data_IF_930147432108
#
_entry.id   IF_930147432108
#
_cell.length_a   1.000
_cell.length_b   1.000
_cell.length_c   1.000
_cell.angle_alpha   90.00
_cell.angle_beta   90.00
_cell.angle_gamma   90.00
#
_symmetry.space_group_name_H-M   'P 1'
#
loop_
_entity.id
_entity.type
_entity.pdbx_description
1 polymer ?
#
# COMPACT_ATOMS: atom_id res chain seq x y z
N UNK A 1 17.77 10.52 -10.36
CA UNK A 1 18.76 10.42 -9.73
C UNK A 1 18.45 9.26 -8.78
N UNK A 2 20.17 8.45 -8.67
CA UNK A 2 20.22 7.83 -7.65
C UNK A 2 21.53 7.41 -7.07
N UNK A 3 21.27 7.54 -5.71
CA UNK A 3 22.41 7.23 -4.75
C UNK A 3 22.62 6.36 -3.95
N UNK A 4 23.37 5.99 -3.18
CA UNK A 4 23.70 4.49 -2.08
C UNK A 4 22.46 4.38 -1.38
N UNK A 5 21.99 4.80 -0.84
CA UNK A 5 20.48 4.70 -0.53
C UNK A 5 19.14 5.18 -0.85
N UNK A 6 19.07 6.32 -2.30
CA UNK A 6 17.55 6.40 -2.32
C UNK A 6 17.48 6.34 -3.77
N UNK A 7 16.44 6.47 -4.33
CA UNK A 7 16.18 6.90 -5.33
C UNK A 7 15.42 8.14 -5.75
N UNK A 8 15.73 8.97 -5.73
CA UNK A 8 14.77 10.37 -6.50
C UNK A 8 14.40 10.53 -8.11
N UNK A 9 12.99 11.40 -8.01
CA UNK A 9 12.56 11.15 -9.32
C UNK A 9 10.87 11.74 -9.20
N UNK A 10 10.70 12.21 -9.98
CA UNK A 10 9.00 12.63 -9.76
C UNK A 10 7.92 11.28 -10.48
N UNK A 11 6.89 11.70 -9.88
CA UNK A 11 5.83 10.38 -9.82
C UNK A 11 6.06 9.49 -9.31
N UNK A 12 6.52 9.15 -8.37
CA UNK A 12 6.84 7.79 -7.60
C UNK A 12 5.81 7.50 -6.96
N UNK A 13 4.95 8.71 -6.31
CA UNK A 13 3.65 8.21 -6.09
C UNK A 13 2.77 8.51 -7.68
N UNK A 14 2.10 7.14 -7.99
CA UNK A 14 2.58 6.17 -7.35
C UNK A 14 2.43 4.90 -8.15
N UNK A 15 3.93 5.50 -8.70
CA UNK A 15 4.56 4.29 -10.02
C UNK A 15 5.64 3.53 -9.20
N UNK A 16 5.76 3.65 -7.53
CA UNK A 16 6.21 2.82 -6.48
C UNK A 16 5.06 1.89 -6.54
N UNK A 17 4.03 2.16 -6.01
CA UNK A 17 3.17 1.07 -6.17
C UNK A 17 2.62 -0.08 -7.34
N UNK A 18 2.58 0.67 -8.26
CA UNK A 18 2.74 -0.15 -9.74
C UNK A 18 4.13 -1.25 -9.75
N UNK A 19 5.19 -0.38 -9.01
CA UNK A 19 6.33 -1.30 -9.36
C UNK A 19 6.26 -2.72 -8.33
N UNK A 20 5.69 -2.67 -7.23
CA UNK A 20 5.83 -3.33 -6.41
C UNK A 20 4.58 -4.29 -6.66
N UNK A 21 3.61 -4.01 -7.38
CA UNK A 21 2.98 -5.22 -7.97
C UNK A 21 2.99 -5.96 -8.93
N UNK A 22 4.25 -5.18 -9.82
CA UNK A 22 4.64 -6.12 -10.94
C UNK A 22 6.02 -7.07 -10.27
N UNK A 23 6.46 -6.78 -9.36
CA UNK A 23 7.28 -7.62 -8.69
C UNK A 23 6.71 -8.86 -7.50
N UNK A 24 5.42 -8.34 -7.19
CA UNK A 24 4.59 -9.64 -6.67
C UNK A 24 4.21 -10.30 -7.50
N UNK A 25 3.55 -9.80 -8.40
CA UNK A 25 3.38 -10.75 -9.62
C UNK A 25 4.02 -11.83 -10.20
N UNK A 26 5.41 -11.57 -10.34
CA UNK A 26 6.46 -12.63 -10.35
C UNK A 26 6.24 -13.94 -9.83
N UNK A 27 5.64 -13.65 -8.42
CA UNK A 27 5.71 -15.18 -7.07
C UNK A 27 4.13 -15.69 -6.67
N UNK A 28 3.04 -14.26 -7.36
CA UNK A 28 1.68 -14.48 -6.98
C UNK A 28 1.52 -16.22 -7.38
N UNK A 29 0.69 -16.58 -7.01
CA UNK A 29 0.14 -18.19 -6.86
C UNK A 29 -1.52 -17.57 -6.87
N UNK A 30 -2.24 -17.28 -5.99
CA UNK A 30 -3.65 -17.15 -5.61
C UNK A 30 -3.40 -15.46 -5.22
N UNK A 31 -4.44 -14.94 -6.40
CA UNK A 31 -4.76 -13.31 -5.82
C UNK A 31 -5.12 -12.61 -7.18
N UNK A 32 -5.24 -11.29 -7.23
CA UNK A 32 -5.78 -10.52 -7.99
C UNK A 32 -4.90 -9.16 -8.09
N UNK A 33 -4.42 -8.72 -9.02
CA UNK A 33 -3.30 -7.43 -9.03
C UNK A 33 -4.89 -6.30 -10.24
N UNK A 34 -4.94 -5.57 -9.39
CA UNK A 34 -5.21 -4.47 -10.07
C UNK A 34 -4.52 -2.88 -10.49
N UNK A 35 -4.46 -2.22 -11.50
CA UNK A 35 -3.79 -1.27 -12.00
C UNK A 35 -5.33 -0.32 -11.89
N UNK A 36 -5.29 0.85 -10.63
CA UNK A 36 -6.41 1.70 -10.96
C UNK A 36 -5.63 3.38 -11.61
N UNK A 37 -6.86 3.83 -12.13
CA UNK A 37 -6.74 5.38 -12.57
C UNK A 37 -7.37 6.28 -11.75
N UNK A 38 -7.29 7.17 -11.73
CA UNK A 38 -7.71 8.63 -11.20
C UNK A 38 -7.98 8.93 -9.74
N UNK A 39 -6.69 7.85 -9.00
CA UNK A 39 -6.80 8.46 -7.15
C UNK A 39 -6.39 9.77 -6.94
N UNK A 40 -5.74 10.19 -8.01
CA UNK A 40 -5.26 11.33 -7.26
C UNK A 40 -6.07 12.39 -7.90
N UNK A 41 -7.13 12.10 -8.68
CA UNK A 41 -8.40 13.17 -8.77
C UNK A 41 -9.31 13.05 -7.75
N UNK A 42 -9.37 11.82 -7.17
CA UNK A 42 -10.32 11.59 -6.25
C UNK A 42 -11.03 10.30 -5.74
N UNK A 43 -10.02 9.66 -6.55
CA UNK A 43 -10.45 8.08 -7.41
C UNK A 43 -11.25 7.76 -8.73
N UNK A 44 -11.87 6.95 -8.87
CA UNK A 44 -12.70 6.78 -10.40
C UNK A 44 -12.93 5.03 -10.40
N UNK A 45 -11.56 4.42 -10.59
CA UNK A 45 -11.69 3.17 -11.45
C UNK A 45 -11.82 1.87 -10.30
N UNK A 46 -11.44 1.86 -8.95
CA UNK A 46 -11.89 0.88 -8.23
C UNK A 46 -13.59 0.61 -7.69
N UNK A 47 -14.36 1.65 -7.71
CA UNK A 47 -15.81 1.15 -7.28
C UNK A 47 -16.17 0.21 -8.21
N UNK A 48 -16.03 0.48 -9.73
CA UNK A 48 -16.29 -0.46 -10.94
C UNK A 48 -15.46 -1.87 -10.54
N UNK A 49 -14.29 -2.19 -10.19
CA UNK A 49 -13.18 -3.41 -10.09
C UNK A 49 -13.33 -3.97 -8.23
N UNK A 50 -14.29 -3.16 -7.78
CA UNK A 50 -14.43 -4.08 -6.46
C UNK A 50 -15.82 -4.78 -7.03
N UNK A 51 -16.53 -4.10 -7.24
CA UNK A 51 -18.06 -4.85 -7.69
C UNK A 51 -17.57 -6.03 -8.53
N UNK A 52 -16.74 -5.95 -9.88
CA UNK A 52 -16.03 -7.04 -10.31
C UNK A 52 -16.11 -8.45 -10.07
N UNK A 53 -14.66 -7.67 -8.96
CA UNK A 53 -13.73 -8.72 -8.50
C UNK A 53 -14.99 -9.65 -7.53
N UNK A 54 -15.65 -8.86 -6.91
CA UNK A 54 -16.29 -9.64 -5.51
C UNK A 54 -17.35 -10.51 -6.29
N UNK A 55 -18.03 -9.62 -7.12
CA UNK A 55 -19.29 -11.04 -8.15
C UNK A 55 -18.38 -11.84 -8.68
N UNK A 56 -17.47 -11.59 -9.45
CA UNK A 56 -16.66 -12.75 -10.15
C UNK A 56 -15.79 -13.88 -9.46
N UNK A 57 -15.17 -13.35 -8.41
CA UNK A 57 -14.16 -14.26 -7.76
C UNK A 57 -14.48 -14.08 -6.05
N UNK A 58 -15.54 -13.77 -5.44
CA UNK A 58 -15.78 -13.49 -3.81
C UNK A 58 -14.37 -13.19 -3.40
N UNK A 59 -13.88 -11.97 -3.71
CA UNK A 59 -12.80 -11.50 -2.92
C UNK A 59 -13.06 -10.53 -2.06
N UNK A 60 -12.78 -10.37 -0.97
CA UNK A 60 -13.05 -8.88 0.13
C UNK A 60 -12.19 -8.70 0.82
N UNK A 61 -10.88 -9.09 0.49
CA UNK A 61 -9.96 -8.63 0.83
C UNK A 61 -8.80 -7.33 -0.23
N UNK A 62 -8.40 -6.33 0.60
CA UNK A 62 -7.22 -5.72 -0.49
C UNK A 62 -6.14 -5.30 0.21
N UNK A 63 -5.40 -5.35 -0.16
CA UNK A 63 -4.14 -4.63 0.10
C UNK A 63 -3.92 -3.27 -0.84
N UNK A 64 -3.59 -2.10 0.00
CA UNK A 64 -3.46 -1.26 -1.15
C UNK A 64 -2.01 -0.46 -1.27
N UNK A 65 -1.24 -0.80 -2.13
CA UNK A 65 -0.18 -0.49 -2.61
C UNK A 65 0.24 0.94 -2.91
N UNK A 66 0.80 1.73 -2.71
CA UNK A 66 0.51 3.12 -2.74
C UNK A 66 2.05 3.44 -1.63
N UNK A 67 2.37 4.83 -1.90
CA UNK A 67 3.72 5.70 -0.43
C UNK A 67 2.80 6.41 0.41
N UNK A 68 3.82 6.37 1.35
CA UNK A 68 3.22 7.35 2.50
C UNK A 68 4.45 8.24 2.82
N UNK A 69 3.80 8.82 3.62
CA UNK A 69 4.78 10.67 4.29
C UNK A 69 5.74 10.27 4.91
N UNK A 70 6.78 10.50 4.84
CA UNK A 70 7.54 10.48 6.09
C UNK A 70 7.64 11.50 6.92
N UNK A 71 7.33 11.55 7.96
CA UNK A 71 7.12 11.90 9.14
C UNK A 71 7.70 12.06 10.77
N UNK A 72 7.32 12.71 11.37
CA UNK A 72 7.82 12.30 13.06
C UNK A 72 7.54 10.99 13.40
N UNK A 73 6.51 10.25 13.39
CA UNK A 73 6.35 8.90 13.08
C UNK A 73 6.88 7.77 12.23
N UNK A 74 6.88 8.46 10.99
CA UNK A 74 7.45 7.24 9.69
C UNK A 74 8.84 7.64 9.35
N UNK A 75 9.73 6.86 9.16
CA UNK A 75 11.03 7.16 9.11
C UNK A 75 11.80 6.80 8.19
N UNK A 76 12.15 7.31 7.30
CA UNK A 76 12.99 7.15 5.85
C UNK A 76 14.05 6.02 6.48
N UNK A 77 13.87 5.00 5.55
CA UNK A 77 14.66 3.84 5.53
C UNK A 77 14.31 2.88 7.31
N UNK A 78 13.25 3.00 7.57
CA UNK A 78 12.89 2.26 8.78
C UNK A 78 12.10 1.17 8.34
N UNK A 79 11.67 0.95 7.03
CA UNK A 79 10.89 -0.05 6.76
C UNK A 79 9.91 0.50 5.85
N UNK A 80 8.94 -0.53 5.26
CA UNK A 80 7.67 -0.48 4.53
C UNK A 80 6.51 0.10 5.93
N UNK A 81 5.67 1.10 5.58
CA UNK A 81 4.57 1.73 6.80
C UNK A 81 3.31 0.53 6.48
N UNK A 82 2.66 0.27 7.91
CA UNK A 82 1.42 -0.37 8.05
C UNK A 82 0.58 0.50 8.51
N UNK A 83 -0.49 1.39 7.49
CA UNK A 83 -1.74 2.04 8.12
C UNK A 83 -2.81 1.47 8.72
N UNK A 84 -2.32 1.99 10.52
CA UNK A 84 -3.37 1.51 11.30
C UNK A 84 -5.00 2.21 10.75
N UNK A 85 -4.92 3.59 9.97
CA UNK A 85 -5.37 4.20 9.40
C UNK A 85 -4.74 5.57 8.78
N UNK A 86 -5.66 5.86 7.67
CA UNK A 86 -5.38 7.27 7.08
C UNK A 86 -6.50 8.21 7.73
N UNK A 87 -7.35 9.15 6.50
CA UNK A 87 -8.56 9.87 6.82
C UNK A 87 -10.06 9.12 7.05
N UNK A 88 -9.87 7.50 7.09
CA UNK A 88 -10.67 6.58 7.25
C UNK A 88 -9.77 5.04 8.12
N UNK A 89 -10.90 4.46 8.34
CA UNK A 89 -10.48 3.66 9.13
C UNK A 89 -10.50 2.28 8.84
N UNK A 90 -9.58 1.34 8.30
CA UNK A 90 -9.80 0.16 8.29
C UNK A 90 -10.35 -0.52 9.30
N UNK A 91 -10.89 -2.24 9.03
CA UNK A 91 -11.40 -2.89 10.30
C UNK A 91 -10.56 -2.99 10.75
N UNK A 92 -10.84 -3.39 12.62
CA UNK A 92 -10.01 -3.58 13.51
C UNK A 92 -9.11 -4.91 13.28
N UNK A 93 -9.90 -5.80 13.40
CA UNK A 93 -9.47 -7.64 13.14
C UNK A 93 -8.59 -7.55 11.84
N UNK A 94 -8.64 -7.01 10.43
CA UNK A 94 -7.85 -6.91 9.95
C UNK A 94 -6.71 -6.33 9.60
N UNK A 95 -6.58 -5.30 10.66
CA UNK A 95 -5.23 -4.81 10.56
C UNK A 95 -4.44 -5.43 11.79
N UNK A 96 -4.78 -5.97 12.98
CA UNK A 96 -4.67 -7.21 13.81
C UNK A 96 -3.70 -8.08 13.33
N UNK A 97 -4.86 -8.50 12.13
CA UNK A 97 -4.29 -9.73 11.20
C UNK A 97 -3.11 -9.36 10.53
N UNK A 98 -3.06 -8.62 9.87
CA UNK A 98 -1.92 -7.69 9.00
C UNK A 98 -0.48 -7.70 9.86
N UNK A 99 -0.77 -6.96 11.30
CA UNK A 99 0.12 -6.77 12.14
C UNK A 99 1.08 -7.88 12.67
N UNK A 100 0.11 -9.08 12.88
CA UNK A 100 0.19 -10.12 13.60
C UNK A 100 1.08 -11.29 12.28
N UNK A 101 0.86 -11.23 11.38
CA UNK A 101 1.61 -11.50 10.50
C UNK A 101 2.86 -10.61 9.85
N UNK A 102 3.02 -9.78 10.14
CA UNK A 102 4.06 -8.47 9.77
C UNK A 102 4.96 -9.06 10.59
N UNK A 103 4.65 -9.24 11.78
CA UNK A 103 6.02 -9.41 13.03
C UNK A 103 6.42 -10.70 13.27
N UNK A 104 5.93 -11.82 11.79
CA UNK A 104 5.94 -13.36 11.95
C UNK A 104 7.05 -13.13 10.72
N UNK A 105 6.92 -12.58 10.04
CA UNK A 105 7.54 -12.11 8.76
C UNK A 105 9.10 -11.77 8.53
N UNK A 106 9.44 -11.05 9.84
CA UNK A 106 11.28 -10.23 10.23
C UNK A 106 11.64 -9.61 9.08
N UNK A 107 10.60 -8.77 8.10
CA UNK A 107 10.83 -7.95 7.51
C UNK A 107 10.48 -6.58 7.94
N UNK A 108 11.20 -5.38 7.81
CA UNK A 108 11.32 -4.16 8.81
C UNK A 108 9.99 -3.59 8.47
N UNK A 109 9.62 -3.24 9.45
CA UNK A 109 8.29 -2.55 9.68
C UNK A 109 8.37 -1.40 10.07
N UNK A 110 7.09 -0.23 9.87
CA UNK A 110 6.66 0.68 10.94
C UNK A 110 5.10 0.53 11.02
N UNK A 111 4.51 0.60 11.98
CA UNK A 111 3.15 1.15 12.04
C UNK A 111 3.17 2.95 11.89
N UNK A 112 1.50 3.22 11.05
CA UNK A 112 1.68 4.52 10.88
C UNK A 112 0.40 4.52 11.77
N UNK A 113 -0.27 5.93 11.64
CA UNK A 113 -1.36 6.77 12.44
C UNK A 113 -1.34 8.00 11.59
N UNK A 114 -2.04 8.13 10.42
CA UNK A 114 -2.19 9.13 9.71
C UNK A 114 -3.34 10.02 9.99
N UNK A 115 -3.74 11.27 10.47
CA UNK A 115 -5.24 11.90 10.49
C UNK A 115 -5.50 12.54 9.08
N UNK A 116 -4.79 12.72 8.06
CA UNK A 116 -5.12 12.92 6.44
C UNK A 116 -4.94 12.03 5.44
N UNK A 117 -5.18 12.76 4.19
CA UNK A 117 -4.90 11.96 3.13
C UNK A 117 -5.96 10.90 3.13
N UNK A 118 -5.26 9.91 1.86
CA UNK A 118 -6.60 8.92 1.27
C UNK A 118 -5.63 8.08 0.09
N UNK A 119 -6.33 6.99 0.00
CA UNK A 119 -5.83 6.17 -1.30
C UNK A 119 -6.90 5.66 -1.71
N UNK A 120 -6.76 4.69 -2.82
CA UNK A 120 -7.71 4.07 -3.25
C UNK A 120 -8.99 3.03 -2.26
N UNK A 121 -8.30 2.91 -1.17
CA UNK A 121 -8.91 2.50 0.26
C UNK A 121 -10.58 3.30 0.23
N UNK A 122 -10.44 4.69 0.05
CA UNK A 122 -11.61 5.32 0.48
C UNK A 122 -12.70 4.57 -0.77
N UNK A 123 -13.06 4.29 -1.72
CA UNK A 123 -13.82 3.75 -2.63
C UNK A 123 -13.82 2.67 -2.38
N UNK A 124 -13.25 1.49 -1.36
CA UNK A 124 -13.44 0.26 -0.69
C UNK A 124 -13.92 0.13 0.16
N UNK A 125 -13.70 1.27 1.08
CA UNK A 125 -14.84 1.57 2.47
C UNK A 125 -16.17 2.12 2.10
N UNK A 126 -16.30 2.70 0.99
CA UNK A 126 -17.75 3.16 0.50
C UNK A 126 -18.59 2.36 -0.06
N UNK A 127 -17.91 1.05 -0.48
CA UNK A 127 -18.68 0.34 -1.77
C UNK A 127 -19.91 -0.35 -0.93
N UNK A 128 -20.64 -1.02 -1.33
CA UNK A 128 -21.85 -1.76 -1.00
C UNK A 128 -21.64 -2.33 -0.63
N UNK A 129 -20.87 -3.10 -1.02
CA UNK A 129 -19.98 -4.46 -0.12
C UNK A 129 -19.01 -4.31 0.70
N UNK A 130 -19.19 -5.21 1.72
CA UNK A 130 -18.12 -4.56 3.00
C UNK A 130 -16.81 -5.48 2.54
N UNK A 131 -15.62 -4.64 2.36
CA UNK A 131 -14.34 -4.79 2.32
C UNK A 131 -13.28 -4.58 3.21
N UNK A 132 -12.12 -5.84 3.46
CA UNK A 132 -11.34 -5.29 4.54
C UNK A 132 -10.40 -4.97 3.48
N UNK A 133 -9.39 -3.98 3.59
CA UNK A 133 -8.65 -3.35 3.18
C UNK A 133 -7.72 -2.36 4.22
N UNK A 134 -6.50 -2.71 4.16
CA UNK A 134 -5.19 -1.76 4.83
C UNK A 134 -4.05 -1.59 3.66
N UNK A 135 -3.64 -0.35 4.31
CA UNK A 135 -2.87 0.57 3.21
C UNK A 135 -1.63 0.31 3.74
N UNK A 136 -0.64 -0.14 2.78
CA UNK A 136 0.98 -0.42 2.85
C UNK A 136 1.99 0.31 1.92
N UNK A 137 2.74 0.81 2.15
CA UNK A 137 3.50 1.99 1.67
C UNK A 137 4.99 2.40 2.15
N UNK A 138 5.47 2.26 1.37
CA UNK A 138 7.35 2.93 1.17
C UNK A 138 7.11 4.34 1.81
N UNK A 139 8.00 5.07 2.73
CA UNK A 139 8.18 6.21 3.25
C UNK A 139 8.67 7.11 2.48
N UNK A 140 7.69 8.08 1.32
CA UNK A 140 8.27 8.34 0.60
C UNK A 140 8.64 9.98 1.25
N UNK A 141 9.52 11.05 0.82
CA UNK A 141 10.15 12.36 1.38
C UNK A 141 9.68 13.09 -0.09
N UNK A 142 9.28 14.53 0.35
CA UNK A 142 9.04 15.64 -0.80
C UNK A 142 7.76 15.03 -1.40
N UNK A 143 6.48 14.22 -1.45
CA UNK A 143 5.90 13.93 -2.04
C UNK A 143 4.91 14.82 -2.85
N UNK A 144 4.68 14.35 -3.81
CA UNK A 144 3.24 15.66 -4.58
C UNK A 144 4.73 16.72 -5.07
N UNK A 145 5.76 16.57 -4.99
CA UNK A 145 6.81 17.50 -6.01
C UNK A 145 8.11 16.50 -7.07
N UNK A 146 8.39 17.31 -7.85
CA UNK A 146 9.58 16.92 -8.85
C UNK A 146 10.60 16.35 -7.92
N UNK A 147 11.03 16.43 -6.96
CA UNK A 147 11.75 15.30 -6.17
C UNK A 147 11.43 14.39 -5.29
N UNK A 148 10.71 14.09 -5.21
CA UNK A 148 10.47 12.50 -4.64
C UNK A 148 11.18 11.53 -4.50
N UNK A 149 11.27 11.21 -3.12
CA UNK A 149 13.10 10.25 -2.85
C UNK A 149 12.09 9.39 -2.19
N UNK A 150 12.65 8.46 -2.25
CA UNK A 150 12.34 7.08 -1.06
C UNK A 150 13.72 5.83 -0.76
N UNK A 151 13.68 5.86 0.61
CA UNK A 151 15.15 4.52 0.40
C UNK A 151 14.71 3.37 -0.08
N UNK A 152 16.13 2.44 -0.61
CA UNK A 152 15.95 1.48 -1.37
C UNK A 152 15.35 0.30 -0.69
N UNK A 153 16.01 0.40 0.68
CA UNK A 153 15.60 -0.29 1.49
C UNK A 153 14.51 -0.67 1.69
N UNK A 154 13.28 -0.13 2.19
CA UNK A 154 11.91 0.85 2.50
C UNK A 154 11.20 -0.21 1.23
N UNK A 155 11.70 0.39 -0.27
CA UNK A 155 10.95 -0.59 -1.31
C UNK A 155 11.56 -1.83 -1.08
N UNK A 156 12.15 -2.45 -0.97
CA UNK A 156 12.41 -3.94 -0.77
C UNK A 156 11.82 -4.52 0.48
N UNK A 157 11.47 -3.79 1.25
CA UNK A 157 10.68 -4.29 2.38
C UNK A 157 9.61 -4.49 1.98
N UNK A 158 9.09 -3.66 1.04
CA UNK A 158 7.45 -2.95 0.48
C UNK A 158 7.53 -4.44 -0.46
N UNK A 159 7.87 -4.89 -1.22
CA UNK A 159 7.83 -5.89 -2.27
C UNK A 159 7.84 -6.90 -1.14
N UNK A 160 8.68 -7.16 -0.05
CA UNK A 160 8.92 -8.68 0.40
C UNK A 160 7.80 -8.70 1.18
N UNK A 161 7.03 -7.82 1.95
CA UNK A 161 5.87 -8.01 2.99
C UNK A 161 4.77 -7.91 1.61
N UNK A 162 4.29 -6.94 0.75
CA UNK A 162 3.41 -7.93 0.22
C UNK A 162 3.29 -9.09 -0.95
N UNK A 163 5.06 -9.60 -1.14
CA UNK A 163 4.74 -11.21 -1.44
C UNK A 163 4.67 -12.41 0.34
N UNK A 164 5.01 -11.79 1.43
CA UNK A 164 4.90 -12.41 2.50
C UNK A 164 3.32 -12.62 2.74
N UNK A 165 2.25 -11.10 2.40
CA UNK A 165 0.99 -11.34 3.23
C UNK A 165 0.10 -11.67 1.92
N UNK A 166 0.28 -11.81 0.74
CA UNK A 166 -0.32 -12.66 -0.21
C UNK A 166 0.08 -14.05 -0.12
N UNK A 167 0.89 -14.54 0.59
CA UNK A 167 1.03 -15.99 1.05
C UNK A 167 0.02 -16.56 2.31
N UNK A 168 -0.44 -15.82 2.97
CA UNK A 168 -0.42 -15.73 4.60
C UNK A 168 -2.14 -15.19 4.95
N UNK A 169 -2.46 -14.33 4.20
CA UNK A 169 -3.94 -13.96 4.38
C UNK A 169 -5.08 -14.53 3.71
#
# INVERSE_FOLDING_TARGET
RETKHHIQCCYMDNRLGVFNALKVAETLENGIICFTCYEEHGGGTVSFLQRFIQKKYKVKQALISDITWVTEGVKDGGGVAISMRDSLIPRKKYVDRVIELAKQSSIPFQLEVEGAGGSDAKELQMAENPWDWIFIGAPEDHVHTPDEKVHKDDISAMIDMYAYLMKHL
#
